data_IF_860496383585
#
_entry.id   IF_860496383585
#
_cell.length_a   1.000
_cell.length_b   1.000
_cell.length_c   1.000
_cell.angle_alpha   90.00
_cell.angle_beta   90.00
_cell.angle_gamma   90.00
#
_symmetry.space_group_name_H-M   'P 1'
#
loop_
_entity.id
_entity.type
_entity.pdbx_description
1 polymer ?
#
# COMPACT_ATOMS: atom_id res chain seq x y z
N UNK A 1 -8.55 15.00 8.31
CA UNK A 1 -9.05 14.06 7.03
C UNK A 1 -7.75 13.71 6.53
N UNK A 2 -6.66 14.65 6.05
CA UNK A 2 -5.29 14.27 5.42
C UNK A 2 -4.39 12.82 5.81
N UNK A 3 -4.55 12.92 7.47
CA UNK A 3 -3.33 12.46 8.01
C UNK A 3 -3.35 11.21 7.94
N UNK A 4 -4.64 10.31 7.51
CA UNK A 4 -5.38 8.97 7.17
C UNK A 4 -4.53 8.61 5.81
N UNK A 5 -4.88 9.33 4.74
CA UNK A 5 -4.13 9.39 3.46
C UNK A 5 -2.60 8.87 3.58
N UNK A 6 -2.22 10.16 4.22
CA UNK A 6 -0.32 9.99 4.52
C UNK A 6 -0.09 9.33 4.82
N UNK A 7 -0.37 8.33 6.05
CA UNK A 7 -0.39 7.24 6.79
C UNK A 7 -0.91 5.95 6.27
N UNK A 8 -1.06 5.73 5.18
CA UNK A 8 -1.76 4.47 4.11
C UNK A 8 -0.85 4.77 3.20
N UNK A 9 -0.22 5.66 3.00
CA UNK A 9 0.43 6.21 1.95
C UNK A 9 2.03 5.75 2.66
N UNK A 10 2.44 5.92 3.86
CA UNK A 10 3.86 5.63 4.49
C UNK A 10 3.39 4.38 4.31
N UNK A 11 2.77 3.62 5.01
CA UNK A 11 2.65 2.11 5.04
C UNK A 11 2.99 1.15 3.72
N UNK A 12 1.83 2.09 2.66
CA UNK A 12 2.27 1.65 1.36
C UNK A 12 3.91 1.42 0.91
N UNK A 13 4.73 2.75 1.19
CA UNK A 13 5.80 2.95 1.08
C UNK A 13 6.87 1.87 1.51
N UNK A 14 6.62 1.80 2.88
CA UNK A 14 7.14 0.98 4.01
C UNK A 14 7.69 -0.67 3.30
N UNK A 15 6.25 -1.27 3.22
CA UNK A 15 5.91 -2.60 2.80
C UNK A 15 6.90 -2.63 1.09
N UNK A 16 6.55 -1.49 0.40
CA UNK A 16 7.17 -1.74 -1.03
C UNK A 16 8.86 -1.67 -0.72
N UNK A 17 9.38 -1.06 0.23
CA UNK A 17 10.89 -1.20 0.23
C UNK A 17 11.18 -2.38 0.79
N UNK A 18 10.18 -3.14 1.85
CA UNK A 18 10.02 -4.59 2.37
C UNK A 18 10.30 -5.69 1.27
N UNK A 19 9.53 -5.39 0.41
CA UNK A 19 9.39 -6.49 -0.98
C UNK A 19 10.68 -6.32 -1.90
N UNK A 20 10.93 -5.06 -1.89
CA UNK A 20 12.55 -5.10 -2.53
C UNK A 20 13.69 -5.53 -2.07
N UNK A 21 13.51 -5.15 -0.92
CA UNK A 21 14.53 -6.20 -0.09
C UNK A 21 14.55 -6.97 0.16
N UNK A 22 13.34 -8.27 0.42
CA UNK A 22 13.37 -9.41 0.27
C UNK A 22 13.42 -9.93 -0.89
N UNK A 23 13.22 -9.38 -2.28
CA UNK A 23 13.15 -9.82 -3.68
C UNK A 23 14.84 -9.70 -3.88
N UNK A 24 15.50 -8.66 -3.34
CA UNK A 24 17.23 -8.45 -3.71
C UNK A 24 17.72 -9.37 -2.74
N UNK A 25 17.26 -10.14 -1.84
CA UNK A 25 17.71 -11.34 -1.05
C UNK A 25 18.37 -12.58 -1.91
N UNK A 26 19.19 -13.38 -1.78
CA UNK A 26 19.67 -14.38 -2.42
C UNK A 26 19.12 -15.94 -2.24
N UNK A 27 18.41 -15.51 -1.31
CA UNK A 27 16.76 -16.75 -1.11
C UNK A 27 15.75 -15.71 -0.55
N UNK A 28 15.09 -15.46 -1.62
CA UNK A 28 13.80 -14.82 -1.24
C UNK A 28 12.75 -15.93 -1.06
N UNK A 29 12.45 -15.51 0.13
CA UNK A 29 11.04 -16.36 0.78
C UNK A 29 9.81 -15.84 -0.24
N UNK A 30 9.41 -16.37 -0.94
CA UNK A 30 8.31 -16.50 -2.15
C UNK A 30 6.72 -16.30 -1.49
N UNK A 31 6.76 -16.94 -0.47
CA UNK A 31 5.50 -17.02 -0.26
C UNK A 31 5.42 -15.64 1.44
N UNK A 32 6.56 -15.11 1.69
CA UNK A 32 6.37 -14.09 2.13
C UNK A 32 6.48 -13.12 1.04
N UNK A 33 7.34 -12.69 0.21
CA UNK A 33 6.56 -11.89 -1.02
C UNK A 33 5.50 -11.98 -1.17
N UNK A 34 4.66 -13.09 -1.62
CA UNK A 34 3.64 -12.83 -2.19
C UNK A 34 2.59 -12.28 -0.91
N UNK A 35 2.58 -12.64 0.68
CA UNK A 35 1.79 -12.33 1.47
C UNK A 35 2.02 -10.34 1.14
N UNK A 36 3.35 -10.38 1.27
CA UNK A 36 3.18 -8.71 1.52
C UNK A 36 2.92 -7.80 -0.05
N UNK A 37 3.04 -8.61 -1.30
CA UNK A 37 2.32 -8.04 -2.38
C UNK A 37 0.66 -7.74 -2.25
N UNK A 38 0.00 -8.95 -1.60
CA UNK A 38 -1.15 -8.97 -1.06
C UNK A 38 -1.37 -7.69 0.02
N UNK A 39 -0.68 -7.80 0.87
CA UNK A 39 -1.14 -6.59 1.59
C UNK A 39 -1.32 -5.30 0.92
N UNK A 40 0.41 -5.23 0.38
CA UNK A 40 0.52 -4.00 -0.75
C UNK A 40 -0.83 -4.20 -1.50
N UNK A 41 -1.59 -4.69 -2.01
CA UNK A 41 -2.90 -4.37 -2.89
C UNK A 41 -3.90 -4.11 -2.00
N UNK A 42 -3.96 -4.76 -0.59
CA UNK A 42 -5.62 -4.23 -0.11
C UNK A 42 -5.00 -2.64 0.73
N UNK A 43 -3.93 -2.41 1.29
CA UNK A 43 -3.39 -1.16 1.53
C UNK A 43 -3.87 -0.18 0.10
N UNK A 44 -3.51 -0.38 -1.27
CA UNK A 44 -3.91 0.25 -2.39
C UNK A 44 -5.20 0.68 -2.49
N UNK A 45 -6.02 -0.67 -2.10
CA UNK A 45 -7.96 -0.43 -2.26
C UNK A 45 -8.08 0.28 -1.01
N UNK A 46 -7.67 0.28 0.23
CA UNK A 46 -7.80 1.07 1.21
C UNK A 46 -7.86 2.51 0.95
N UNK A 47 -6.19 2.79 0.11
CA UNK A 47 -6.20 4.27 -0.01
C UNK A 47 -7.39 4.60 -0.77
N UNK A 48 -7.12 4.01 -2.31
CA UNK A 48 -8.65 4.41 -3.33
C UNK A 48 -9.64 4.68 -2.16
N UNK A 49 -9.98 4.31 -1.76
CA UNK A 49 -11.58 4.34 -1.36
C UNK A 49 -11.43 5.30 -0.05
N UNK A 50 -10.35 5.54 0.83
CA UNK A 50 -10.99 6.71 1.46
C UNK A 50 -10.15 8.15 0.30
N UNK A 51 -9.59 7.98 -0.43
CA UNK A 51 -9.63 9.19 -1.53
C UNK A 51 -10.81 9.45 -2.16
N UNK A 52 -11.46 8.43 -2.50
CA UNK A 52 -13.12 8.51 -3.02
C UNK A 52 -14.04 8.89 -2.02
N UNK A 53 -13.95 8.73 -0.89
CA UNK A 53 -14.88 9.18 0.07
C UNK A 53 -14.45 10.65 0.35
N UNK A 54 -12.34 10.86 0.66
CA UNK A 54 -12.44 12.30 0.57
C UNK A 54 -12.79 13.18 -0.89
N UNK A 55 -12.70 12.34 -1.54
CA UNK A 55 -13.70 13.45 -2.69
C UNK A 55 -15.18 13.43 -2.98
N UNK A 56 -15.83 13.96 -1.88
CA UNK A 56 -17.40 14.06 -2.30
C UNK A 56 -17.66 15.49 -3.58
N UNK A 57 -17.77 15.38 -4.08
CA UNK A 57 -18.63 16.58 -5.30
C UNK A 57 -17.72 17.19 -5.89
N UNK A 58 -17.26 16.54 -7.18
CA UNK A 58 -16.90 17.35 -8.52
C UNK A 58 -18.31 17.55 -8.73
N UNK A 59 -19.54 18.13 -8.52
CA UNK A 59 -20.82 17.92 -9.10
C UNK A 59 -20.59 18.92 -10.37
N UNK A 60 -20.44 18.96 -11.61
CA UNK A 60 -21.07 19.47 -12.78
C UNK A 60 -22.32 19.08 -13.32
#
# INVERSE_FOLDING_TARGET
MYARLKSLQSQHGTLDNLIQREEQHPYPDVEHIRSLKKFKLRLRDEIQRVERTLRPAQTA
#
